data_IF_380345119279
#
_entry.id   IF_380345119279
#
_cell.length_a   1.000
_cell.length_b   1.000
_cell.length_c   1.000
_cell.angle_alpha   90.00
_cell.angle_beta   90.00
_cell.angle_gamma   90.00
#
_symmetry.space_group_name_H-M   'P 1'
#
loop_
_entity.id
_entity.type
_entity.pdbx_description
1 polymer ?
#
# COMPACT_ATOMS: atom_id res chain seq x y z
N UNK A 1 7.78 -19.79 -7.38
CA UNK A 1 7.33 -21.04 -7.40
C UNK A 1 8.06 -21.94 -6.33
N UNK A 2 8.16 -21.61 -5.15
CA UNK A 2 8.84 -22.19 -3.94
C UNK A 2 8.94 -21.02 -2.96
N UNK A 3 9.90 -20.79 -1.74
CA UNK A 3 10.46 -20.33 -0.87
C UNK A 3 11.83 -19.67 -1.08
N UNK A 4 11.49 -18.36 -1.77
CA UNK A 4 12.82 -17.62 -2.70
C UNK A 4 13.42 -16.68 -1.51
N UNK A 5 14.90 -16.48 -1.13
CA UNK A 5 15.26 -15.62 -0.85
C UNK A 5 15.38 -14.31 -1.68
N UNK A 6 15.10 -13.15 -1.94
CA UNK A 6 15.14 -11.94 -2.45
C UNK A 6 15.65 -10.85 -1.87
N UNK A 7 16.88 -10.77 -1.99
CA UNK A 7 17.50 -9.63 -1.56
C UNK A 7 17.76 -8.38 -2.81
N UNK A 8 17.13 -6.83 -2.62
CA UNK A 8 17.14 -6.14 -3.45
C UNK A 8 18.44 -5.04 -3.10
N UNK A 9 19.16 -5.13 -2.07
CA UNK A 9 20.53 -4.50 -1.85
C UNK A 9 20.21 -3.14 -1.53
N UNK A 10 21.48 -2.61 -2.00
CA UNK A 10 20.80 -1.00 -1.97
C UNK A 10 20.20 -0.15 -3.27
N UNK A 11 19.37 0.39 -3.07
CA UNK A 11 18.48 0.93 -4.22
C UNK A 11 16.86 1.16 -3.50
N UNK A 12 16.12 1.41 -4.46
CA UNK A 12 14.97 1.40 -4.47
C UNK A 12 14.07 -0.03 -5.26
N UNK A 13 14.41 -0.91 -4.62
CA UNK A 13 13.64 -2.12 -5.23
C UNK A 13 12.80 -3.00 -5.04
N UNK A 14 12.05 -3.94 -6.41
CA UNK A 14 10.81 -4.16 -6.23
C UNK A 14 10.60 -5.85 -6.64
N UNK A 15 10.03 -6.02 -5.45
CA UNK A 15 9.40 -7.50 -5.52
C UNK A 15 8.48 -7.94 -6.90
N UNK A 16 8.20 -8.90 -7.37
CA UNK A 16 7.32 -8.82 -8.65
C UNK A 16 6.36 -10.56 -8.38
N UNK A 17 5.33 -10.59 -8.40
CA UNK A 17 4.17 -11.46 -8.73
C UNK A 17 3.45 -11.46 -9.78
N UNK A 18 3.92 -10.46 -10.38
CA UNK A 18 3.16 -10.42 -11.37
C UNK A 18 2.22 -11.49 -12.45
N UNK A 19 3.36 -12.33 -12.39
CA UNK A 19 3.05 -13.43 -13.67
C UNK A 19 2.58 -15.05 -12.47
N UNK A 20 2.15 -14.37 -11.63
CA UNK A 20 1.26 -15.00 -10.20
C UNK A 20 -0.03 -16.03 -10.64
N UNK A 21 -0.05 -17.13 -10.51
CA UNK A 21 -1.46 -17.47 -11.33
C UNK A 21 -2.86 -17.92 -10.30
N UNK A 22 -2.05 -17.05 -8.68
CA UNK A 22 -3.12 -17.32 -7.17
C UNK A 22 -2.74 -16.03 -6.87
N UNK A 23 -3.61 -15.66 -5.95
CA UNK A 23 -3.40 -14.53 -4.77
C UNK A 23 -1.91 -14.68 -4.06
N UNK A 24 -1.57 -13.61 -3.74
CA UNK A 24 -0.22 -13.78 -2.91
C UNK A 24 -0.47 -13.06 -1.69
N UNK A 25 0.09 -13.17 -0.74
CA UNK A 25 0.35 -12.22 0.48
C UNK A 25 1.84 -11.75 0.71
N UNK A 26 1.82 -10.56 0.74
CA UNK A 26 3.17 -9.81 1.59
C UNK A 26 3.15 -9.61 2.63
N UNK A 27 4.17 -9.05 3.19
CA UNK A 27 4.76 -8.46 3.97
C UNK A 27 5.88 -7.85 4.75
N UNK A 28 6.01 -6.61 4.57
CA UNK A 28 7.70 -5.76 4.57
C UNK A 28 7.55 -5.49 6.18
N UNK A 29 7.04 -5.71 6.99
CA UNK A 29 6.64 -5.62 8.29
C UNK A 29 8.16 -5.51 9.34
N UNK A 30 8.78 -6.74 8.70
CA UNK A 30 10.04 -7.01 9.60
C UNK A 30 11.59 -5.90 9.52
N UNK A 31 10.94 -4.84 8.65
CA UNK A 31 12.58 -3.70 8.18
C UNK A 31 12.19 -2.71 8.89
N UNK A 32 12.79 -2.16 10.43
CA UNK A 32 12.82 -1.14 10.56
C UNK A 32 13.86 -0.41 9.82
N UNK A 33 13.55 0.45 8.55
CA UNK A 33 15.16 0.96 8.01
C UNK A 33 14.42 2.61 7.63
N UNK A 34 14.74 3.31 8.92
CA UNK A 34 14.63 4.92 8.78
C UNK A 34 15.62 4.96 7.40
N UNK A 35 15.32 5.13 6.30
CA UNK A 35 16.15 5.66 4.81
C UNK A 35 15.84 7.01 4.47
N UNK A 36 16.54 7.80 4.70
CA UNK A 36 16.88 8.73 4.32
C UNK A 36 16.93 8.82 2.79
N UNK A 37 16.13 8.05 2.19
CA UNK A 37 16.22 8.59 0.55
C UNK A 37 17.75 7.53 -0.34
N UNK A 38 18.17 6.99 0.24
CA UNK A 38 19.37 5.73 0.02
C UNK A 38 18.82 4.54 -0.35
N UNK A 39 18.13 4.25 -0.38
CA UNK A 39 17.71 2.73 -0.42
C UNK A 39 18.62 1.50 0.30
N UNK A 40 18.25 1.47 1.47
CA UNK A 40 18.66 0.62 2.42
C UNK A 40 17.59 0.13 2.84
N UNK A 41 16.78 -0.68 2.47
CA UNK A 41 15.90 -1.73 3.66
C UNK A 41 16.80 -2.78 4.32
N UNK A 42 16.45 -3.45 5.50
CA UNK A 42 17.41 -4.39 6.12
C UNK A 42 16.04 -5.02 6.44
N UNK A 43 14.85 -5.16 6.37
CA UNK A 43 13.84 -6.17 6.78
C UNK A 43 13.69 -7.55 6.09
N UNK A 44 13.21 -7.98 6.57
CA UNK A 44 13.45 -9.78 6.28
C UNK A 44 11.80 -9.85 6.31
N UNK A 45 11.17 -9.46 4.96
CA UNK A 45 9.74 -9.59 5.07
C UNK A 45 9.38 -10.79 4.23
N UNK A 46 8.11 -11.20 4.18
CA UNK A 46 8.11 -12.88 4.32
C UNK A 46 6.64 -12.76 2.70
N UNK A 47 6.42 -13.70 2.15
CA UNK A 47 5.98 -13.96 1.06
C UNK A 47 4.78 -15.53 1.48
N UNK A 48 3.66 -15.74 1.28
CA UNK A 48 2.77 -16.79 1.33
C UNK A 48 1.84 -16.85 0.01
N UNK A 49 1.43 -17.51 -0.96
CA UNK A 49 0.33 -17.93 -2.18
C UNK A 49 0.71 -18.18 -3.08
N UNK A 50 0.15 -18.35 -3.91
CA UNK A 50 1.01 -18.24 -5.71
C UNK A 50 2.23 -18.67 -5.36
N UNK A 51 3.03 -17.76 -5.98
CA UNK A 51 4.42 -17.78 -6.21
C UNK A 51 5.46 -17.24 -5.51
N UNK A 52 4.53 -16.66 -4.09
CA UNK A 52 5.24 -15.90 -2.99
C UNK A 52 5.25 -16.83 -2.07
N UNK A 53 4.71 -18.40 -1.94
CA UNK A 53 4.71 -19.32 -1.32
C UNK A 53 6.28 -19.81 -0.56
N UNK A 54 6.76 -18.54 0.84
CA UNK A 54 7.77 -19.39 1.64
C UNK A 54 8.72 -18.44 1.07
N UNK A 55 8.68 -17.34 0.62
CA UNK A 55 9.41 -16.00 0.21
C UNK A 55 10.31 -15.24 1.69
N UNK A 56 11.28 -15.09 1.31
CA UNK A 56 11.98 -14.18 2.73
C UNK A 56 12.17 -13.04 1.50
N UNK A 57 12.02 -11.64 2.00
CA UNK A 57 11.56 -10.86 1.07
C UNK A 57 12.92 -9.33 1.99
N UNK A 58 14.32 -9.38 1.33
CA UNK A 58 15.37 -8.85 1.78
C UNK A 58 15.19 -7.08 1.41
N UNK A 59 15.61 -5.47 2.00
CA UNK A 59 15.72 -5.08 1.18
C UNK A 59 14.52 -4.44 -0.02
N UNK A 60 13.58 -4.40 0.18
CA UNK A 60 12.35 -4.58 -1.11
C UNK A 60 11.55 -3.52 -0.48
N UNK A 61 11.54 -2.35 -1.11
CA UNK A 61 10.35 -1.47 -1.04
C UNK A 61 9.25 -1.01 -2.06
N UNK A 62 9.67 -1.49 -2.90
CA UNK A 62 8.19 -2.47 -3.81
C UNK A 62 7.97 -3.44 -3.99
N UNK A 63 6.62 -3.18 -4.53
CA UNK A 63 6.05 -5.09 -4.33
C UNK A 63 4.39 -4.45 -5.86
N UNK A 64 4.80 -5.52 -6.17
CA UNK A 64 4.19 -5.92 -7.78
C UNK A 64 2.84 -7.34 -6.85
N UNK A 65 1.54 -7.10 -7.12
CA UNK A 65 1.05 -7.90 -6.76
C UNK A 65 0.51 -9.20 -8.29
N UNK A 66 0.07 -9.81 -7.85
CA UNK A 66 -0.44 -11.07 -9.00
C UNK A 66 -2.06 -9.84 -10.03
N UNK A 67 -2.56 -10.79 -10.70
CA UNK A 67 -4.09 -10.18 -11.04
C UNK A 67 -5.13 -11.20 -10.39
N UNK A 68 -5.14 -11.30 -9.35
CA UNK A 68 -6.11 -11.93 -8.42
C UNK A 68 -5.88 -11.12 -7.30
N UNK A 69 -6.85 -11.52 -6.12
CA UNK A 69 -7.11 -10.79 -5.04
C UNK A 69 -5.96 -10.85 -4.19
N UNK A 70 -4.80 -9.73 -3.82
CA UNK A 70 -3.69 -9.84 -2.95
C UNK A 70 -3.87 -9.08 -1.32
N UNK A 71 -2.62 -9.15 -0.53
CA UNK A 71 -2.76 -8.67 0.52
C UNK A 71 -1.77 -8.46 0.65
N UNK A 72 -1.56 -6.85 0.19
CA UNK A 72 0.35 -6.27 -0.01
C UNK A 72 0.21 -5.54 1.51
N UNK A 73 1.03 -5.95 2.09
CA UNK A 73 1.23 -4.91 3.16
C UNK A 73 2.67 -4.29 3.40
N UNK A 74 2.86 -3.15 3.01
CA UNK A 74 4.51 -2.42 3.20
C UNK A 74 5.26 -2.62 4.32
N UNK A 75 6.17 -1.85 5.19
CA UNK A 75 7.25 -1.90 5.99
C UNK A 75 7.22 -0.53 6.68
N UNK A 76 7.98 0.08 7.16
CA UNK A 76 8.57 0.77 7.55
C UNK A 76 9.68 1.71 6.41
N UNK A 77 9.38 3.31 6.31
CA UNK A 77 9.48 3.37 5.09
C UNK A 77 9.11 4.13 4.04
N UNK A 78 9.34 4.12 2.72
CA UNK A 78 8.61 4.75 1.66
C UNK A 78 8.25 3.45 0.62
N UNK A 79 7.48 2.99 0.45
CA UNK A 79 6.60 2.01 0.23
C UNK A 79 6.08 2.05 -1.34
N UNK A 80 6.16 1.41 -2.19
CA UNK A 80 5.08 1.55 -3.23
C UNK A 80 4.61 0.33 -3.68
N UNK A 81 3.37 0.22 -3.81
CA UNK A 81 2.60 -1.00 -3.78
C UNK A 81 1.59 -0.97 -4.86
N UNK A 82 1.71 -2.15 -5.73
CA UNK A 82 0.71 -1.89 -6.83
C UNK A 82 -0.10 -3.54 -7.11
N UNK A 83 -1.29 -3.63 -6.44
CA UNK A 83 -2.23 -4.72 -6.48
C UNK A 83 -2.14 -5.24 -7.63
N UNK A 84 -2.72 -4.42 -8.96
CA UNK A 84 -3.27 -4.91 -10.30
C UNK A 84 -4.50 -5.14 -10.92
N UNK A 85 -5.07 -6.57 -11.14
CA UNK A 85 -6.03 -6.71 -11.41
C UNK A 85 -6.88 -7.37 -10.14
N UNK A 86 -7.86 -7.22 -9.13
CA UNK A 86 -8.36 -8.13 -8.02
C UNK A 86 -8.98 -7.12 -7.22
N UNK A 87 -9.37 -7.74 -6.42
CA UNK A 87 -9.89 -6.96 -4.88
C UNK A 87 -8.93 -6.91 -3.99
N UNK A 88 -7.99 -5.96 -3.75
CA UNK A 88 -7.13 -6.51 -3.91
C UNK A 88 -6.95 -5.33 -1.65
N UNK A 89 -5.76 -5.83 -0.95
CA UNK A 89 -5.71 -4.73 0.52
C UNK A 89 -4.94 -4.68 0.33
N UNK A 90 -4.11 -3.45 0.25
CA UNK A 90 -2.89 -2.71 0.68
C UNK A 90 -2.81 -1.62 1.55
N UNK A 91 -1.95 -1.75 2.50
CA UNK A 91 -1.51 -1.20 3.55
C UNK A 91 0.15 -1.00 3.19
N UNK A 92 0.59 0.28 3.08
CA UNK A 92 1.69 0.58 3.05
C UNK A 92 1.97 1.15 4.53
N UNK A 93 1.44 1.26 5.21
CA UNK A 93 2.06 1.00 7.13
C UNK A 93 3.05 2.18 7.26
N UNK A 94 4.01 2.39 7.69
CA UNK A 94 4.80 3.75 7.89
C UNK A 94 5.60 4.42 7.45
N UNK A 95 5.24 5.97 6.38
CA UNK A 95 6.28 6.12 5.32
C UNK A 95 5.53 7.40 4.72
N UNK A 96 5.77 7.23 3.76
CA UNK A 96 5.40 8.25 3.02
C UNK A 96 4.84 7.34 1.39
N UNK A 97 3.63 6.40 1.67
CA UNK A 97 3.60 5.77 0.56
C UNK A 97 3.22 5.78 -0.54
N UNK A 98 3.15 4.90 -1.86
CA UNK A 98 2.89 5.06 -2.84
C UNK A 98 1.78 3.88 -3.32
N UNK A 99 0.64 3.98 -3.56
CA UNK A 99 -0.43 2.98 -3.50
C UNK A 99 -1.37 3.14 -4.66
N UNK A 100 -1.39 2.49 -5.58
CA UNK A 100 -2.28 1.83 -6.77
C UNK A 100 -3.29 0.38 -6.53
N UNK A 101 -4.24 0.19 -6.71
CA UNK A 101 -5.22 -0.78 -6.52
C UNK A 101 -4.83 -1.74 -7.61
N UNK A 102 -5.13 -0.81 -9.39
CA UNK A 102 -5.54 -1.29 -9.94
C UNK A 102 -7.24 -1.83 -10.47
N UNK A 103 -7.30 -2.56 -11.13
CA UNK A 103 -8.76 -2.98 -11.55
C UNK A 103 -9.22 -3.96 -10.62
N UNK A 104 -10.42 -3.12 -10.07
CA UNK A 104 -11.29 -3.75 -9.18
C UNK A 104 -11.74 -3.30 -7.96
N UNK A 105 -12.63 -3.87 -6.73
CA UNK A 105 -12.44 -3.05 -5.42
C UNK A 105 -12.03 -3.54 -4.50
N UNK A 106 -10.79 -2.67 -4.55
CA UNK A 106 -9.60 -2.32 -3.80
C UNK A 106 -10.14 -1.44 -2.56
N UNK A 107 -8.99 -2.38 -0.93
CA UNK A 107 -9.19 -1.94 0.27
C UNK A 107 -7.83 -1.16 0.67
N UNK A 108 -7.68 0.38 0.65
CA UNK A 108 -6.51 0.52 0.96
C UNK A 108 -6.65 1.27 2.50
N UNK A 109 -5.50 0.54 3.60
CA UNK A 109 -5.49 0.64 4.73
C UNK A 109 -4.92 1.34 5.61
N UNK A 110 -5.18 2.51 6.43
CA UNK A 110 -4.57 3.40 7.15
C UNK A 110 -4.44 3.24 8.70
N UNK A 111 -3.53 3.24 9.82
CA UNK A 111 -3.73 3.62 10.76
C UNK A 111 -2.79 4.69 11.57
N UNK A 112 -2.85 4.66 12.67
CA UNK A 112 -1.96 5.45 13.53
C UNK A 112 -0.18 6.14 12.95
N UNK A 113 -0.08 6.79 12.51
CA UNK A 113 1.59 7.08 12.35
C UNK A 113 1.97 6.44 11.46
N UNK A 114 0.83 6.39 10.18
CA UNK A 114 0.76 6.26 8.35
C UNK A 114 1.85 7.07 7.80
N UNK A 115 1.99 8.05 8.60
CA UNK A 115 2.77 9.30 7.63
C UNK A 115 1.62 9.82 6.23
N UNK A 116 2.37 10.24 5.33
CA UNK A 116 1.76 11.22 3.99
C UNK A 116 1.61 9.95 2.81
N UNK A 117 0.67 9.78 2.45
CA UNK A 117 0.45 8.47 1.90
C UNK A 117 -0.28 9.15 0.35
N UNK A 118 -0.14 8.60 -0.71
CA UNK A 118 -0.83 8.70 -1.82
C UNK A 118 -1.40 6.99 -2.24
N UNK A 119 -2.75 8.31 -2.61
CA UNK A 119 -3.65 6.50 -3.53
C UNK A 119 -3.38 7.12 -5.18
N UNK A 120 -3.31 6.33 -6.29
CA UNK A 120 -2.53 7.27 -7.14
C UNK A 120 -4.05 7.01 -8.16
N UNK A 121 -5.00 5.81 -7.84
CA UNK A 121 -6.04 5.71 -9.03
C UNK A 121 -6.87 5.20 -8.51
N UNK A 122 -7.51 5.70 -6.73
CA UNK A 122 -8.50 5.53 -6.37
C UNK A 122 -9.88 6.10 -7.37
N UNK A 123 -11.13 4.54 -7.10
CA UNK A 123 -11.63 4.78 -7.94
C UNK A 123 -13.03 4.20 -7.63
N UNK A 124 -14.33 4.67 -6.47
CA UNK A 124 -15.04 4.32 -5.94
C UNK A 124 -16.36 3.55 -6.95
N UNK A 125 -16.13 4.10 -7.87
CA UNK A 125 -17.09 3.37 -8.98
C UNK A 125 -16.85 1.89 -9.41
N UNK A 126 -15.42 1.34 -9.26
CA UNK A 126 -14.90 0.18 -9.20
C UNK A 126 -15.02 -0.54 -8.10
N UNK A 127 -15.15 -0.16 -7.10
CA UNK A 127 -15.62 -0.69 -5.57
C UNK A 127 -14.66 -0.09 -4.56
N UNK A 128 -13.70 0.97 -4.49
CA UNK A 128 -13.05 1.20 -3.72
C UNK A 128 -12.82 1.96 -2.26
N UNK A 129 -12.45 1.23 -1.37
CA UNK A 129 -13.05 1.90 0.03
C UNK A 129 -11.70 2.07 0.57
N UNK A 130 -11.05 3.15 1.37
CA UNK A 130 -10.43 3.59 2.31
C UNK A 130 -10.64 2.88 3.53
N UNK A 131 -9.94 1.87 4.19
CA UNK A 131 -9.90 1.26 5.54
C UNK A 131 -9.42 2.50 6.60
N UNK A 132 -9.50 2.49 8.12
CA UNK A 132 -8.87 3.16 8.79
C UNK A 132 -9.27 2.42 10.07
N UNK A 133 -8.55 1.97 10.31
CA UNK A 133 -8.41 1.16 11.95
C UNK A 133 -9.77 1.64 13.40
N UNK A 134 -10.10 1.01 14.19
CA UNK A 134 -11.00 1.51 14.92
C UNK A 134 -10.05 2.95 16.09
N UNK A 135 -10.88 3.94 15.86
CA UNK A 135 -10.84 4.79 16.59
C UNK A 135 -9.97 6.29 16.10
N UNK A 136 -9.72 5.50 14.74
CA UNK A 136 -9.13 6.97 13.67
C UNK A 136 -10.02 8.21 13.15
N UNK A 137 -10.41 8.87 13.33
CA UNK A 137 -10.58 10.42 13.35
C UNK A 137 -10.81 10.46 12.09
N UNK A 138 -11.05 11.07 10.91
CA UNK A 138 -10.78 11.55 9.63
C UNK A 138 -11.52 12.74 9.14
N UNK A 139 -10.70 14.08 8.39
CA UNK A 139 -11.70 14.95 7.60
C UNK A 139 -11.20 15.21 6.43
N UNK A 140 -11.80 15.40 5.74
CA UNK A 140 -11.23 15.83 4.25
C UNK A 140 -10.99 17.33 3.73
N UNK A 141 -10.35 17.49 3.13
CA UNK A 141 -9.48 19.00 3.39
C UNK A 141 -9.18 18.93 1.39
N UNK A 142 -8.65 19.61 0.89
CA UNK A 142 -7.88 19.77 -0.60
C UNK A 142 -6.90 20.55 -0.73
N UNK A 143 -5.98 19.87 -1.60
CA UNK A 143 -4.67 20.98 -2.13
C UNK A 143 -4.60 22.25 -2.86
N UNK A 144 -3.72 22.66 -3.29
CA UNK A 144 -3.82 23.79 -4.18
C UNK A 144 -4.33 23.34 -5.79
N UNK A 145 -4.80 22.51 -6.29
CA UNK A 145 -5.09 21.51 -7.41
C UNK A 145 -6.66 21.11 -6.99
N UNK A 146 -7.29 20.87 -5.61
CA UNK A 146 -8.40 21.22 -5.17
C UNK A 146 -8.78 19.40 -5.25
N UNK A 147 -7.81 18.40 -5.25
CA UNK A 147 -7.26 17.13 -5.01
C UNK A 147 -8.14 17.10 -3.43
N UNK A 148 -8.84 15.80 -2.98
CA UNK A 148 -8.83 15.47 -1.84
C UNK A 148 -7.54 15.26 -1.26
N UNK A 149 -7.69 15.82 0.44
CA UNK A 149 -6.68 15.85 0.92
C UNK A 149 -7.55 15.08 2.34
N UNK A 150 -7.31 13.63 2.91
CA UNK A 150 -7.70 13.05 3.99
C UNK A 150 -6.99 13.25 5.01
N UNK A 151 -7.06 13.95 5.95
CA UNK A 151 -6.04 14.35 7.12
C UNK A 151 -6.69 13.57 8.41
N UNK A 152 -5.97 12.47 8.83
CA UNK A 152 -6.16 11.50 10.09
C UNK A 152 -5.17 11.55 11.04
N UNK A 153 -5.54 10.88 12.29
CA UNK A 153 -4.57 10.53 13.39
C UNK A 153 -4.32 12.09 13.64
N UNK A 154 -2.40 11.66 14.01
CA UNK A 154 -1.95 12.48 15.00
C UNK A 154 -1.03 13.20 13.71
N UNK A 155 -1.58 13.95 12.68
CA UNK A 155 -0.83 14.49 11.80
C UNK A 155 -0.61 13.62 10.22
N UNK A 156 -0.94 12.28 10.47
CA UNK A 156 -1.35 11.80 8.88
C UNK A 156 -1.89 12.07 7.90
N UNK A 157 -1.68 12.06 6.49
CA UNK A 157 -2.13 12.41 5.60
C UNK A 157 -2.59 11.74 4.46
N UNK A 158 -3.74 11.37 3.97
CA UNK A 158 -3.90 10.41 2.29
C UNK A 158 -4.21 11.29 1.33
N UNK A 159 -3.13 11.68 0.12
CA UNK A 159 -3.48 12.45 -1.09
C UNK A 159 -4.70 11.38 -1.83
N UNK A 160 -5.60 11.66 -2.38
CA UNK A 160 -6.15 10.90 -3.68
C UNK A 160 -5.87 11.71 -5.07
N UNK A 161 -5.04 11.08 -6.15
CA UNK A 161 -4.61 11.39 -7.38
C UNK A 161 -5.39 11.64 -8.00
N UNK A 162 -6.07 12.92 -8.47
CA UNK A 162 -6.88 13.35 -9.57
C UNK A 162 -8.47 13.04 -8.98
N UNK A 163 -8.40 12.71 -7.53
CA UNK A 163 -9.68 13.01 -7.20
C UNK A 163 -10.12 14.13 -7.13
N UNK A 164 -11.35 14.98 -6.84
CA UNK A 164 -11.75 16.01 -6.41
C UNK A 164 -12.38 15.94 -5.19
N UNK A 165 -11.67 16.76 -4.13
CA UNK A 165 -12.25 16.63 -3.09
C UNK A 165 -13.71 16.97 -2.79
N UNK A 166 -14.41 17.79 -3.38
CA UNK A 166 -15.62 17.63 -3.05
C UNK A 166 -16.92 16.49 -3.84
N UNK A 167 -16.04 15.60 -4.59
CA UNK A 167 -16.76 13.90 -4.62
C UNK A 167 -16.38 13.21 -3.99
N UNK A 168 -15.74 13.68 -2.35
CA UNK A 168 -16.00 12.26 -1.52
C UNK A 168 -17.10 11.95 -0.63
N UNK A 169 -17.23 10.82 -0.70
CA UNK A 169 -18.29 10.51 -0.21
C UNK A 169 -17.95 9.58 1.17
N UNK A 170 -18.91 9.73 2.18
CA UNK A 170 -18.88 9.12 3.54
C UNK A 170 -18.36 7.78 3.13
N UNK A 171 -19.56 7.17 2.18
CA UNK A 171 -19.62 5.59 1.46
C UNK A 171 -18.58 4.60 1.15
N UNK A 172 -17.38 5.66 0.81
CA UNK A 172 -16.00 5.24 0.51
C UNK A 172 -14.88 5.12 1.95
N UNK A 173 -15.41 5.37 3.05
CA UNK A 173 -14.70 5.13 4.24
C UNK A 173 -15.48 3.76 4.59
N UNK A 174 -14.48 2.86 5.50
CA UNK A 174 -15.25 2.23 6.45
C UNK A 174 -13.97 1.92 7.27
N UNK A 175 -14.10 1.40 8.46
CA UNK A 175 -13.32 0.66 9.57
C UNK A 175 -13.20 -1.05 9.91
N UNK A 176 -12.03 -0.73 9.90
CA UNK A 176 -11.11 -2.22 10.31
C UNK A 176 -11.33 -3.04 11.53
#
# INVERSE_FOLDING_TARGET
>A
GGGDYLDGGDGFDIASYSDSFAQVTIDLSTGTGTGTGTGTGTGTGTGTGGDAQGDILVNIEGVLGSLFNDNIRGGAGNDWLHGYDGNDWLEGRAGADYLTGGSGADVFVFSWGSGADTIADFNAAEGDRIAFFAGISHSVTMNSNGEAVIAYGAGDTLTLSGVQATSVSSTWFMTV
#
